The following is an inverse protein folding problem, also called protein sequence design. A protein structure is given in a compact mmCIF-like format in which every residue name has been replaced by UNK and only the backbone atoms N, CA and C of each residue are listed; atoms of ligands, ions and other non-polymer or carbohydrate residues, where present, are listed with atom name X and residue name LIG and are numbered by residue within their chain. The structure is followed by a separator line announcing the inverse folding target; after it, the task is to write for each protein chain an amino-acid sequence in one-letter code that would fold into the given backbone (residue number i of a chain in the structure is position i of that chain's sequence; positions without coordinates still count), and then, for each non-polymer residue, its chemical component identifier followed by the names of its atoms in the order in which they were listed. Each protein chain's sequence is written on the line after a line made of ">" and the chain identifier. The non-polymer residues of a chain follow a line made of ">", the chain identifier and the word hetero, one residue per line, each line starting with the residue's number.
data_IF_326182801478
#
_entry.id   IF_326182801478
#
_cell.length_a   1.000
_cell.length_b   1.000
_cell.length_c   1.000
_cell.angle_alpha   90.00
_cell.angle_beta   90.00
_cell.angle_gamma   90.00
#
_symmetry.space_group_name_H-M   'P 1'
#
loop_
_entity.id
_entity.type
_entity.pdbx_description
1 polymer ?
#
# COMPACT_ATOMS: atom_id res chain seq x y z
N UNK A 1 18.02 31.49 45.62
CA UNK A 1 17.47 31.63 44.57
C UNK A 1 17.84 30.17 43.88
N UNK A 2 17.47 29.31 43.74
CA UNK A 2 18.05 27.92 43.17
C UNK A 2 17.87 28.11 41.49
N UNK A 3 19.32 27.78 41.13
CA UNK A 3 19.51 27.69 39.63
C UNK A 3 19.32 26.63 39.32
N UNK A 4 17.82 27.00 38.14
CA UNK A 4 17.43 25.52 37.17
C UNK A 4 18.89 25.50 36.27
N UNK A 5 19.49 24.03 36.12
CA UNK A 5 20.06 23.50 35.37
C UNK A 5 19.91 23.84 34.04
N UNK A 6 20.34 24.31 33.14
CA UNK A 6 19.65 24.02 31.70
C UNK A 6 19.78 22.63 30.93
N UNK A 7 20.14 21.62 31.36
CA UNK A 7 20.29 20.26 31.03
C UNK A 7 19.40 19.24 30.89
N UNK A 8 17.86 19.63 31.69
CA UNK A 8 16.99 18.83 31.55
C UNK A 8 16.05 18.86 30.51
N UNK A 9 16.23 18.44 29.55
CA UNK A 9 15.93 18.19 28.05
C UNK A 9 14.64 16.94 28.66
N UNK A 10 13.65 17.87 29.31
CA UNK A 10 12.47 16.29 29.78
C UNK A 10 11.48 16.04 28.54
N UNK A 11 12.35 14.90 27.43
CA UNK A 11 11.90 14.28 26.54
C UNK A 11 10.15 13.97 27.38
N UNK A 12 9.11 14.58 26.55
CA UNK A 12 7.60 14.11 27.55
C UNK A 12 7.59 12.55 27.20
N UNK A 13 7.81 12.44 28.52
CA UNK A 13 7.32 10.64 28.81
C UNK A 13 6.13 10.82 29.33
N UNK A 14 5.54 10.14 28.02
CA UNK A 14 4.17 9.18 28.31
C UNK A 14 4.53 8.08 29.20
N UNK A 15 3.59 7.57 30.09
CA UNK A 15 3.98 6.91 31.26
C UNK A 15 2.18 6.48 30.48
N UNK A 16 2.23 4.86 31.26
CA UNK A 16 1.15 4.63 30.83
C UNK A 16 0.13 4.81 31.92
N UNK A 17 -1.30 4.28 32.03
CA UNK A 17 -2.07 4.79 32.99
C UNK A 17 -2.22 4.10 34.44
N UNK A 18 -0.79 3.88 34.33
CA UNK A 18 -0.85 3.13 35.93
C UNK A 18 0.24 3.94 36.32
N UNK A 19 1.34 4.88 35.50
CA UNK A 19 2.35 5.64 36.02
C UNK A 19 3.84 5.09 35.90
N UNK A 20 3.69 4.00 35.31
CA UNK A 20 5.12 3.31 34.57
C UNK A 20 5.15 3.46 33.42
N UNK A 21 7.05 3.20 33.48
CA UNK A 21 7.34 3.31 32.03
C UNK A 21 7.33 2.29 31.00
N UNK A 22 6.87 1.89 29.82
CA UNK A 22 6.94 0.18 29.12
C UNK A 22 7.90 0.85 28.17
N UNK A 23 9.10 0.24 28.61
CA UNK A 23 10.85 0.19 27.47
C UNK A 23 10.40 -0.33 26.44
N UNK A 24 9.27 -1.41 26.02
CA UNK A 24 9.02 -1.63 24.57
C UNK A 24 8.64 -0.31 23.77
N UNK A 25 7.36 0.24 24.39
CA UNK A 25 6.81 1.55 23.46
C UNK A 25 7.59 3.42 23.77
N UNK A 26 8.21 3.02 25.12
CA UNK A 26 8.64 4.81 25.38
C UNK A 26 10.11 4.74 25.22
N UNK A 27 10.85 3.71 24.31
CA UNK A 27 12.14 3.77 24.07
C UNK A 27 12.34 5.37 23.09
N UNK A 28 14.03 5.24 23.14
CA UNK A 28 14.43 6.01 22.23
C UNK A 28 14.42 5.62 20.62
N UNK A 29 14.40 4.04 20.97
CA UNK A 29 14.44 3.30 19.78
C UNK A 29 13.53 3.25 19.26
N UNK A 30 12.06 3.06 20.02
CA UNK A 30 10.70 2.82 19.40
C UNK A 30 9.94 3.70 19.12
N UNK A 31 10.63 5.25 19.38
CA UNK A 31 10.54 6.99 18.73
C UNK A 31 11.53 6.87 17.40
N UNK A 32 12.64 5.98 17.20
CA UNK A 32 13.26 6.00 15.83
C UNK A 32 12.57 4.90 14.69
N UNK A 33 12.31 4.04 15.28
CA UNK A 33 11.63 2.48 14.59
C UNK A 33 9.84 3.17 13.89
N UNK A 34 9.76 4.59 14.81
CA UNK A 34 8.17 4.94 14.41
C UNK A 34 8.51 6.23 13.74
N UNK A 35 9.51 7.00 13.45
CA UNK A 35 10.35 8.00 12.88
C UNK A 35 10.74 7.53 11.43
N UNK A 36 11.51 5.98 11.67
CA UNK A 36 12.11 5.93 10.47
C UNK A 36 11.10 4.95 9.40
N UNK A 37 10.54 5.96 8.18
CA UNK A 37 9.67 5.46 7.03
C UNK A 37 10.18 4.34 5.77
N UNK A 38 10.44 3.41 6.45
CA UNK A 38 11.16 2.27 6.04
C UNK A 38 9.88 2.18 5.26
N UNK A 39 9.63 1.73 3.90
CA UNK A 39 9.15 1.09 2.77
C UNK A 39 9.16 -0.49 2.64
N UNK A 40 7.50 -1.15 2.80
CA UNK A 40 8.16 -2.49 2.46
C UNK A 40 7.72 -3.06 0.66
N UNK A 41 7.81 -4.14 0.62
CA UNK A 41 7.99 -4.50 -0.99
C UNK A 41 6.39 -5.96 -0.61
N UNK A 42 5.23 -6.08 -1.40
CA UNK A 42 4.45 -6.90 -2.13
C UNK A 42 4.11 -6.84 -3.16
N UNK A 43 4.43 -8.41 -3.90
CA UNK A 43 4.89 -9.73 -2.95
C UNK A 43 6.52 -8.93 -3.07
N UNK A 44 6.38 -10.37 -1.73
CA UNK A 44 8.36 -10.10 -0.68
C UNK A 44 9.00 -11.01 -1.99
N UNK A 45 8.63 -11.90 -2.34
CA UNK A 45 9.44 -12.85 -3.38
C UNK A 45 8.94 -12.42 -5.24
N UNK A 46 10.82 -12.02 -5.65
CA UNK A 46 10.85 -11.43 -6.73
C UNK A 46 10.34 -12.71 -7.65
N UNK A 47 9.72 -13.50 -7.64
CA UNK A 47 9.18 -14.54 -8.40
C UNK A 47 7.47 -14.64 -8.25
N UNK A 48 7.02 -14.26 -7.59
CA UNK A 48 5.37 -13.99 -7.08
C UNK A 48 5.04 -12.14 -7.86
N UNK A 49 3.70 -12.13 -7.70
CA UNK A 49 3.01 -10.89 -8.50
C UNK A 49 1.48 -10.50 -8.04
N UNK A 50 0.98 -9.95 -7.61
CA UNK A 50 -0.39 -9.80 -8.09
C UNK A 50 -0.98 -9.37 -9.00
N UNK A 51 -2.24 -10.04 -9.41
CA UNK A 51 -2.73 -10.28 -10.88
C UNK A 51 -3.98 -9.09 -10.33
N UNK A 52 -4.09 -8.43 -11.49
CA UNK A 52 -5.36 -7.85 -11.69
C UNK A 52 -6.44 -8.23 -13.01
N UNK A 53 -6.97 -8.34 -12.71
CA UNK A 53 -8.21 -8.87 -13.84
C UNK A 53 -9.57 -7.81 -14.01
N UNK A 54 -9.74 -7.43 -15.85
CA UNK A 54 -10.15 -6.58 -15.87
C UNK A 54 -12.02 -7.25 -16.05
N UNK A 55 -13.26 -6.87 -15.83
CA UNK A 55 -14.32 -7.21 -16.33
C UNK A 55 -14.04 -7.91 -17.62
N UNK A 56 -15.72 -8.66 -17.99
CA UNK A 56 -15.99 -9.36 -19.26
C UNK A 56 -16.89 -8.40 -19.95
N UNK A 57 -16.55 -6.85 -19.55
CA UNK A 57 -17.32 -5.99 -20.57
C UNK A 57 -16.21 -4.70 -21.07
N UNK A 58 -16.22 -4.52 -22.06
CA UNK A 58 -14.96 -3.33 -22.31
C UNK A 58 -15.07 -1.60 -21.89
N UNK A 59 -14.71 -1.89 -21.44
CA UNK A 59 -14.61 -0.30 -20.55
C UNK A 59 -15.42 -0.49 -19.53
N UNK A 60 -15.58 -0.95 -19.07
CA UNK A 60 -16.30 -1.61 -17.64
C UNK A 60 -15.38 -1.37 -16.73
N UNK A 61 -15.36 -1.67 -15.42
CA UNK A 61 -15.05 -2.05 -13.93
C UNK A 61 -15.31 -3.61 -13.59
N UNK A 62 -14.47 -4.37 -13.57
CA UNK A 62 -14.94 -5.73 -13.04
C UNK A 62 -15.35 -5.56 -11.68
N UNK A 63 -15.68 -6.68 -10.92
CA UNK A 63 -16.20 -6.31 -9.80
C UNK A 63 -15.02 -6.29 -8.36
N UNK A 64 -15.40 -6.02 -7.52
CA UNK A 64 -14.15 -5.91 -6.36
C UNK A 64 -13.89 -7.45 -5.88
N UNK A 65 -12.22 -7.83 -6.27
CA UNK A 65 -11.57 -8.48 -5.64
C UNK A 65 -10.50 -8.25 -4.57
N UNK A 66 -10.24 -9.15 -3.39
CA UNK A 66 -9.41 -8.71 -2.42
C UNK A 66 -7.50 -8.73 -3.36
N UNK A 67 -6.93 -7.89 -2.81
CA UNK A 67 -5.68 -7.54 -3.06
C UNK A 67 -5.01 -8.83 -2.36
N UNK A 68 -4.62 -10.01 -3.46
CA UNK A 68 -4.02 -11.51 -3.28
C UNK A 68 -2.88 -11.56 -4.03
N UNK A 69 -1.18 -12.31 -3.80
CA UNK A 69 -0.53 -12.21 -4.78
C UNK A 69 -0.97 -13.88 -5.23
N UNK A 70 -0.08 -14.35 -6.48
CA UNK A 70 -0.33 -16.04 -7.07
C UNK A 70 -0.10 -17.27 -6.15
N UNK A 71 0.48 -16.55 -4.74
CA UNK A 71 1.11 -17.81 -4.00
C UNK A 71 -0.18 -17.73 -2.66
N UNK A 72 -1.31 -17.01 -2.82
CA UNK A 72 -2.13 -16.91 -2.02
C UNK A 72 -2.27 -16.24 -0.62
N UNK A 73 -0.98 -14.87 -0.73
CA UNK A 73 -1.02 -14.10 0.03
C UNK A 73 -1.30 -13.06 0.01
N UNK A 74 -1.70 -12.18 1.52
CA UNK A 74 -2.79 -10.96 1.31
C UNK A 74 -1.87 -9.64 1.42
N UNK A 75 -1.93 -8.45 0.78
CA UNK A 75 -1.72 -7.24 1.14
C UNK A 75 -1.94 -6.99 2.41
N UNK A 76 -3.42 -6.99 2.68
CA UNK A 76 -3.84 -6.75 4.61
C UNK A 76 -3.35 -7.40 5.60
N UNK A 77 -2.59 -8.79 5.11
CA UNK A 77 -1.90 -9.19 6.41
C UNK A 77 -0.95 -8.22 6.81
N UNK A 78 -0.22 -7.71 6.24
CA UNK A 78 0.83 -6.42 6.68
C UNK A 78 0.00 -5.26 7.17
N UNK A 79 -1.51 -5.09 7.34
CA UNK A 79 -1.74 -3.80 8.26
C UNK A 79 -3.04 -5.00 9.03
N UNK A 80 -2.56 -6.30 9.75
CA UNK A 80 -3.95 -6.91 10.64
C UNK A 80 -3.36 -6.22 11.89
N UNK A 81 -2.42 -6.06 12.48
CA UNK A 81 -1.95 -5.44 13.74
C UNK A 81 -2.01 -3.72 13.85
N UNK A 82 -1.65 -3.22 12.82
CA UNK A 82 -1.21 -1.50 12.86
C UNK A 82 -1.66 -1.14 11.57
N UNK A 83 -2.28 0.28 11.64
CA UNK A 83 -2.78 1.05 10.02
C UNK A 83 -1.38 1.50 9.99
N UNK A 84 -1.70 1.13 8.10
CA UNK A 84 -0.53 1.56 7.78
C UNK A 84 -0.92 2.63 6.00
N UNK A 85 0.18 2.61 5.07
CA UNK A 85 -0.33 3.19 3.92
C UNK A 85 0.25 2.59 2.27
N UNK A 86 -0.54 2.82 1.56
CA UNK A 86 0.59 2.49 0.05
C UNK A 86 1.33 3.54 -0.40
N UNK A 87 2.72 3.25 -0.50
CA UNK A 87 3.08 4.64 -1.17
C UNK A 87 3.72 4.01 -2.31
N UNK A 88 3.54 2.96 -3.10
CA UNK A 88 3.63 3.19 -4.47
C UNK A 88 2.69 1.97 -5.20
N UNK A 89 2.85 1.84 -6.43
CA UNK A 89 2.30 0.81 -7.41
C UNK A 89 3.30 0.69 -8.46
N UNK A 90 4.02 -0.52 -8.51
CA UNK A 90 4.93 -0.32 -9.78
C UNK A 90 3.57 -1.75 -10.91
N UNK A 91 3.91 -1.57 -12.21
CA UNK A 91 2.97 -1.84 -12.88
C UNK A 91 3.97 -2.74 -13.40
N UNK A 92 4.15 -4.34 -13.79
CA UNK A 92 5.38 -5.29 -13.73
C UNK A 92 4.93 -5.48 -15.83
N UNK A 93 3.82 -6.16 -15.84
CA UNK A 93 3.53 -6.71 -17.04
C UNK A 93 1.70 -6.59 -17.36
N UNK A 94 1.58 -6.93 -18.71
CA UNK A 94 0.22 -6.60 -19.22
C UNK A 94 0.39 -7.91 -20.30
N UNK A 95 -0.96 -8.73 -19.99
CA UNK A 95 -1.32 -9.72 -20.61
C UNK A 95 -1.34 -9.23 -22.35
N UNK A 96 -1.74 -8.17 -22.95
CA UNK A 96 -1.69 -7.33 -23.93
C UNK A 96 -1.14 -5.87 -24.07
N UNK A 97 -0.43 -5.77 -24.84
CA UNK A 97 0.28 -4.41 -24.72
C UNK A 97 -0.88 -3.51 -25.70
N UNK A 98 -0.33 -2.12 -25.89
CA UNK A 98 -1.28 -0.95 -26.51
C UNK A 98 -2.84 -1.02 -25.82
N UNK A 99 -2.99 -1.09 -24.58
CA UNK A 99 -4.12 -0.96 -24.72
C UNK A 99 -4.09 -0.16 -23.11
N UNK A 100 -5.71 0.41 -23.10
CA UNK A 100 -5.95 1.92 -21.79
C UNK A 100 -6.19 0.86 -20.41
N UNK A 101 -5.46 0.60 -19.14
CA UNK A 101 -5.98 0.56 -18.43
C UNK A 101 -6.81 1.40 -17.24
N UNK A 102 -7.21 1.38 -16.30
CA UNK A 102 -7.64 2.07 -15.27
C UNK A 102 -7.79 0.81 -14.03
N UNK A 103 -7.24 1.29 -13.11
CA UNK A 103 -7.31 0.51 -11.70
C UNK A 103 -7.80 1.18 -10.70
N UNK A 104 -8.75 0.70 -9.72
CA UNK A 104 -8.83 1.39 -8.39
C UNK A 104 -8.27 0.44 -7.30
N UNK A 105 -8.04 1.00 -5.97
CA UNK A 105 -7.89 0.73 -4.91
C UNK A 105 -8.68 0.77 -3.65
N UNK A 106 -9.43 -0.06 -2.93
CA UNK A 106 -9.84 0.07 -2.18
C UNK A 106 -9.38 -0.54 -0.65
N UNK A 107 -10.04 -0.02 0.75
CA UNK A 107 -10.15 -0.64 1.63
C UNK A 107 -11.61 -1.04 2.73
N UNK A 108 -11.44 -1.85 3.33
CA UNK A 108 -12.95 -2.50 4.24
C UNK A 108 -14.22 -2.83 3.20
N UNK A 109 -14.81 -2.99 4.14
CA UNK A 109 -16.41 -4.17 3.67
C UNK A 109 -17.24 -2.41 2.66
N UNK A 110 -17.14 -1.10 3.25
CA UNK A 110 -17.18 -0.03 2.41
C UNK A 110 -16.52 0.55 1.33
N UNK A 111 -15.35 -0.36 0.60
CA UNK A 111 -14.50 -0.05 0.00
C UNK A 111 -14.02 1.05 -0.43
N UNK A 112 -13.69 1.88 0.27
CA UNK A 112 -13.32 3.05 0.86
C UNK A 112 -12.07 3.55 -0.29
N UNK A 113 -12.49 4.43 -1.40
CA UNK A 113 -11.07 4.31 -2.38
C UNK A 113 -9.42 4.99 -1.63
N UNK A 114 -8.93 4.42 -2.21
CA UNK A 114 -7.24 4.47 -1.90
C UNK A 114 -6.93 5.59 -2.86
N UNK A 115 -6.87 4.87 -4.16
CA UNK A 115 -6.34 5.65 -5.57
C UNK A 115 -7.11 4.93 -6.40
N UNK A 116 -7.29 5.81 -7.55
CA UNK A 116 -7.85 5.78 -8.91
C UNK A 116 -6.81 6.01 -9.81
N UNK A 117 -6.08 5.06 -10.62
CA UNK A 117 -4.59 5.23 -11.89
C UNK A 117 -4.81 4.88 -13.13
N UNK A 118 -5.27 5.68 -13.97
CA UNK A 118 -5.19 5.02 -15.17
C UNK A 118 -3.24 5.00 -15.92
N UNK A 119 -3.41 3.92 -16.63
CA UNK A 119 -2.17 3.68 -17.43
C UNK A 119 -2.29 2.97 -18.69
N UNK A 120 -1.06 3.24 -19.51
CA UNK A 120 -1.04 2.51 -20.79
C UNK A 120 0.51 2.46 -21.25
N UNK A 121 0.46 1.40 -21.28
CA UNK A 121 1.84 0.23 -22.13
C UNK A 121 1.78 -0.07 -23.40
N UNK A 122 3.05 0.15 -23.92
CA UNK A 122 2.53 -0.38 -25.78
C UNK A 122 4.33 -0.71 -26.24
N UNK A 123 4.18 -1.18 -27.06
CA UNK A 123 5.26 -1.76 -28.05
C UNK A 123 6.25 -0.44 -28.95
N UNK A 124 4.87 -0.13 -29.23
CA UNK A 124 4.99 1.48 -30.57
C UNK A 124 4.83 2.78 -29.13
N UNK A 125 6.13 3.61 -29.73
CA UNK A 125 5.59 4.60 -29.28
C UNK A 125 5.31 5.01 -27.97
N UNK A 126 5.13 4.25 -27.02
CA UNK A 126 4.95 4.34 -25.19
C UNK A 126 5.86 3.70 -24.66
N UNK A 127 6.33 4.79 -23.49
CA UNK A 127 7.04 4.00 -22.67
C UNK A 127 6.92 2.77 -22.43
N UNK A 128 7.72 1.76 -21.59
CA UNK A 128 8.03 0.17 -21.43
C UNK A 128 7.04 0.31 -20.34
N UNK A 129 6.39 -0.85 -19.75
CA UNK A 129 5.58 -0.92 -18.76
C UNK A 129 6.02 -0.64 -17.50
N UNK A 130 7.38 -0.28 -17.38
CA UNK A 130 7.67 0.13 -15.63
C UNK A 130 7.59 1.60 -15.88
N UNK A 131 6.15 1.90 -15.07
CA UNK A 131 5.43 3.04 -14.63
C UNK A 131 5.34 3.05 -13.19
N UNK A 132 6.00 3.42 -12.09
CA UNK A 132 6.01 3.83 -10.67
C UNK A 132 4.87 4.64 -10.89
N UNK A 133 3.67 4.44 -9.69
CA UNK A 133 2.92 4.98 -9.82
C UNK A 133 3.33 5.82 -7.98
N UNK A 134 3.07 6.96 -7.97
CA UNK A 134 3.23 7.50 -6.41
C UNK A 134 1.67 7.95 -6.14
N UNK A 135 1.34 7.32 -5.15
CA UNK A 135 -0.03 7.59 -4.32
C UNK A 135 0.11 8.52 -3.21
N UNK A 136 -1.28 9.49 -2.84
CA UNK A 136 -1.16 10.33 -2.15
C UNK A 136 -1.59 9.33 -0.65
N UNK A 137 -1.12 9.06 0.37
CA UNK A 137 -1.06 8.54 1.57
C UNK A 137 -2.18 8.60 2.08
N UNK A 138 -3.35 7.66 2.14
CA UNK A 138 -4.77 7.09 2.91
C UNK A 138 -4.18 6.44 3.90
N UNK A 139 -4.21 6.23 4.89
CA UNK A 139 -4.43 5.92 5.53
C UNK A 139 -5.40 4.85 5.87
N UNK A 140 -5.19 2.99 5.61
CA UNK A 140 -5.37 2.04 6.15
C UNK A 140 -5.55 1.66 7.62
N UNK A 141 -6.97 1.76 7.91
CA UNK A 141 -6.88 1.07 9.31
C UNK A 141 -6.29 -0.20 9.53
N UNK A 142 -6.34 -0.65 10.58
CA UNK A 142 -5.51 -1.68 11.02
C UNK A 142 -6.48 -3.27 10.96
N UNK A 143 -6.68 -4.12 10.46
CA UNK A 143 -7.24 -5.28 10.10
C UNK A 143 -8.09 -5.23 8.92
N UNK A 144 -8.37 -3.90 8.30
CA UNK A 144 -9.36 -4.06 7.08
C UNK A 144 -8.64 -4.75 6.09
N UNK A 145 -9.79 -5.10 5.21
CA UNK A 145 -9.36 -6.12 3.72
C UNK A 145 -9.26 -5.27 2.81
N UNK A 146 -8.41 -5.47 2.02
CA UNK A 146 -7.81 -4.58 0.50
C UNK A 146 -8.51 -4.93 -0.40
N UNK A 147 -9.07 -4.12 -0.87
CA UNK A 147 -9.46 -4.59 -2.65
C UNK A 147 -9.20 -3.60 -3.78
N UNK A 148 -8.97 -4.56 -4.83
CA UNK A 148 -8.98 -3.48 -6.37
C UNK A 148 -10.19 -4.09 -7.21
N UNK A 149 -9.91 -3.34 -8.17
CA UNK A 149 -11.15 -3.33 -9.22
C UNK A 149 -9.99 -2.69 -10.69
N UNK A 150 -10.28 -3.56 -12.07
CA UNK A 150 -9.70 -3.15 -13.00
C UNK A 150 -10.73 -2.85 -13.94
N UNK A 151 -10.57 -1.79 -14.83
CA UNK A 151 -11.23 -1.72 -16.33
C UNK A 151 -10.46 -1.56 -17.31
N UNK A 152 -10.81 -2.09 -18.08
CA UNK A 152 -9.59 -1.89 -19.79
C UNK A 152 -10.61 -1.77 -21.10
N UNK A 153 -9.77 -0.65 -21.94
CA UNK A 153 -10.56 -0.75 -23.23
C UNK A 153 -10.97 -1.85 -23.80
N UNK A 154 -10.66 -3.18 -23.49
CA UNK A 154 -10.97 -4.49 -24.17
C UNK A 154 -11.07 -5.86 -22.37
N UNK A 155 -12.14 -6.25 -22.75
CA UNK A 155 -12.35 -7.18 -21.52
C UNK A 155 -11.73 -8.27 -21.18
N UNK A 156 -11.50 -8.60 -20.43
CA UNK A 156 -10.99 -9.97 -19.75
C UNK A 156 -9.46 -9.36 -19.79
N UNK A 157 -9.04 -8.25 -19.89
CA UNK A 157 -7.19 -8.08 -19.75
C UNK A 157 -6.67 -8.30 -18.67
N UNK A 158 -5.61 -8.29 -18.34
CA UNK A 158 -4.81 -8.58 -17.05
C UNK A 158 -3.58 -7.53 -16.88
N UNK A 159 -3.54 -7.51 -15.80
CA UNK A 159 -2.09 -6.69 -15.50
C UNK A 159 -1.42 -7.36 -13.93
N UNK A 160 -0.09 -7.26 -14.24
CA UNK A 160 0.80 -8.16 -12.95
C UNK A 160 1.12 -6.47 -12.41
N UNK A 161 0.95 -6.14 -11.28
CA UNK A 161 1.54 -5.61 -10.21
C UNK A 161 2.42 -5.82 -8.57
N UNK A 162 3.50 -4.48 -8.32
CA UNK A 162 3.82 -4.39 -7.27
C UNK A 162 3.45 -3.63 -6.13
N UNK A 163 3.51 -4.11 -5.20
CA UNK A 163 3.13 -2.73 -4.33
C UNK A 163 4.52 -2.37 -3.35
N UNK A 164 4.47 -0.99 -3.02
CA UNK A 164 5.38 -0.50 -2.15
C UNK A 164 4.35 0.10 -0.86
N UNK A 165 4.82 -0.56 0.52
CA UNK A 165 3.65 -0.01 1.69
C UNK A 165 4.44 0.33 2.60
N UNK A 166 3.85 1.06 3.40
CA UNK A 166 4.53 1.29 4.38
C UNK A 166 3.20 0.75 6.33
N UNK A 167 3.62 0.20 7.04
CA UNK A 167 2.76 -0.24 7.98
C UNK A 167 3.30 0.55 9.52
N UNK A 168 2.29 1.18 10.29
CA UNK A 168 2.71 1.94 11.15
C UNK A 168 3.29 1.24 12.45
#
# INVERSE_FOLDING_TARGET
>A
MAVNNPTDLSIIQHKDDNGNFDRETDSLEFLGETQTHVTSLFPVSSANYVLFTAGGVNNTFGAWAELVDDANNKLSDAFASSPGHITGVLIEDLNVKDKRYLFELAYGDSEVIILRHRFLAGDVKKLAAIQHVRIRSVIIPAGEKLYYRLMCETAGKTCEVSFRYHAH
#
